data_IF_498874255303
#
_entry.id   IF_498874255303
#
_cell.length_a   1.000
_cell.length_b   1.000
_cell.length_c   1.000
_cell.angle_alpha   90.00
_cell.angle_beta   90.00
_cell.angle_gamma   90.00
#
_symmetry.space_group_name_H-M   'P 1'
#
loop_
_entity.id
_entity.type
_entity.pdbx_description
1 polymer ?
#
# COMPACT_ATOMS: atom_id res chain seq x y z
N UNK A 1 16.26 1.18 -2.55
CA UNK A 1 14.56 1.42 -3.00
C UNK A 1 14.28 3.00 -2.45
N UNK A 2 14.48 2.99 -1.41
CA UNK A 2 13.51 4.04 -0.19
C UNK A 2 14.31 5.58 -1.47
N UNK A 3 15.47 5.69 -1.59
CA UNK A 3 15.71 7.45 -1.91
C UNK A 3 15.12 7.53 -3.38
N UNK A 4 14.46 6.78 -3.82
CA UNK A 4 14.21 7.03 -5.52
C UNK A 4 12.89 7.40 -5.66
N UNK A 5 11.88 6.46 -4.58
CA UNK A 5 10.59 6.90 -4.16
C UNK A 5 10.32 8.16 -3.52
N UNK A 6 11.28 8.14 -2.45
CA UNK A 6 11.21 9.46 -1.98
C UNK A 6 11.27 10.52 -2.92
N UNK A 7 12.20 10.70 -3.72
CA UNK A 7 12.76 11.74 -5.18
C UNK A 7 10.76 11.72 -5.78
N UNK A 8 10.43 10.90 -6.03
CA UNK A 8 9.65 10.93 -6.69
C UNK A 8 8.09 11.33 -5.83
N UNK A 9 8.20 10.94 -5.06
CA UNK A 9 7.08 11.53 -3.68
C UNK A 9 7.26 13.20 -3.28
N UNK A 10 8.62 13.50 -3.23
CA UNK A 10 8.76 14.76 -3.40
C UNK A 10 8.42 16.12 -4.67
N UNK A 11 8.74 14.86 -5.45
CA UNK A 11 8.68 16.35 -6.61
C UNK A 11 6.98 16.37 -7.21
N UNK A 12 5.97 15.24 -6.79
CA UNK A 12 4.96 15.21 -6.65
C UNK A 12 4.18 15.46 -6.10
N UNK A 13 4.75 16.26 -4.51
CA UNK A 13 4.18 16.98 -3.31
C UNK A 13 4.80 18.67 -4.01
N UNK A 14 5.63 18.88 -4.47
CA UNK A 14 5.68 20.08 -5.21
C UNK A 14 4.92 20.55 -5.50
N UNK A 15 4.79 20.11 -7.44
CA UNK A 15 4.11 19.76 -8.29
C UNK A 15 2.71 20.17 -7.94
N UNK A 16 2.19 19.14 -6.66
CA UNK A 16 0.86 19.52 -6.04
C UNK A 16 0.70 21.22 -5.46
N UNK A 17 1.32 21.27 -4.88
CA UNK A 17 1.54 22.34 -3.84
C UNK A 17 1.47 23.68 -4.83
N UNK A 18 2.90 23.38 -5.82
CA UNK A 18 2.88 24.65 -6.90
C UNK A 18 1.50 25.43 -7.59
N UNK A 19 0.78 23.61 -8.16
CA UNK A 19 -0.57 24.05 -8.47
C UNK A 19 -2.01 24.15 -7.64
N UNK A 20 -1.68 24.03 -6.68
CA UNK A 20 -2.74 24.11 -5.41
C UNK A 20 -2.38 26.54 -5.32
N UNK A 21 -1.01 25.92 -5.25
CA UNK A 21 -0.99 27.80 -5.19
C UNK A 21 -1.45 28.42 -5.68
N UNK A 22 -0.71 27.86 -7.50
CA UNK A 22 -1.22 28.77 -8.55
C UNK A 22 -3.15 28.94 -8.35
N UNK A 23 -3.59 27.84 -8.08
CA UNK A 23 -5.16 28.08 -8.16
C UNK A 23 -5.42 28.77 -7.42
N UNK A 24 -5.18 29.24 -6.00
CA UNK A 24 -5.52 29.79 -5.10
C UNK A 24 -5.35 31.67 -5.62
N UNK A 25 -3.80 31.67 -6.17
CA UNK A 25 -3.65 33.05 -6.68
C UNK A 25 -4.62 33.46 -7.93
N UNK A 26 -5.20 32.56 -8.94
CA UNK A 26 -6.09 32.83 -9.89
C UNK A 26 -7.53 32.83 -9.53
N UNK A 27 -8.15 32.71 -8.24
CA UNK A 27 -9.30 33.06 -7.26
C UNK A 27 -10.18 31.67 -7.46
N UNK A 28 -9.12 30.50 -6.78
CA UNK A 28 -10.22 29.42 -6.16
C UNK A 28 -10.64 28.95 -7.50
N UNK A 29 -11.10 28.96 -8.70
CA UNK A 29 -11.38 28.03 -9.97
C UNK A 29 -10.99 26.87 -9.97
N UNK A 30 -12.09 26.15 -9.70
CA UNK A 30 -11.74 24.89 -9.99
C UNK A 30 -11.17 24.01 -11.15
N UNK A 31 -10.42 25.04 -11.71
CA UNK A 31 -9.73 24.22 -13.10
C UNK A 31 -8.32 23.60 -12.46
N UNK A 32 -7.62 23.81 -11.10
CA UNK A 32 -6.67 22.76 -10.84
C UNK A 32 -7.66 21.64 -9.83
N UNK A 33 -8.89 20.92 -10.74
CA UNK A 33 -8.94 19.76 -9.69
C UNK A 33 -9.10 19.16 -10.29
N UNK A 34 -8.61 19.13 -12.22
CA UNK A 34 -8.57 17.99 -13.07
C UNK A 34 -6.59 17.86 -12.90
N UNK A 35 -6.08 18.58 -13.39
CA UNK A 35 -4.49 18.44 -13.09
C UNK A 35 -3.96 17.54 -11.87
N UNK A 36 -4.89 18.38 -10.34
CA UNK A 36 -4.47 17.82 -9.26
C UNK A 36 -4.98 15.96 -9.57
N UNK A 37 -5.93 15.96 -9.70
CA UNK A 37 -6.20 14.48 -9.83
C UNK A 37 -5.79 13.37 -10.66
N UNK A 38 -5.45 13.93 -12.13
CA UNK A 38 -4.62 13.61 -12.94
C UNK A 38 -3.19 13.12 -12.75
N UNK A 39 -2.43 14.02 -11.73
CA UNK A 39 -0.68 14.16 -11.40
C UNK A 39 -0.88 12.53 -9.96
N UNK A 40 -1.99 12.82 -9.36
CA UNK A 40 -2.32 11.75 -7.94
C UNK A 40 -2.84 10.34 -8.90
N UNK A 41 -3.41 10.58 -10.05
CA UNK A 41 -3.38 8.83 -10.42
C UNK A 41 -2.55 8.31 -11.18
N UNK A 42 -1.68 9.44 -11.72
CA UNK A 42 -0.53 9.10 -12.80
C UNK A 42 0.48 8.60 -11.66
N UNK A 43 0.82 9.23 -10.29
CA UNK A 43 1.82 8.66 -9.46
C UNK A 43 1.54 7.18 -8.78
N UNK A 44 0.05 6.87 -8.48
CA UNK A 44 -0.51 5.74 -8.17
C UNK A 44 -0.31 4.41 -9.33
N UNK A 45 -0.52 4.71 -10.51
CA UNK A 45 0.17 4.19 -11.48
C UNK A 45 1.59 3.79 -11.31
N UNK A 46 2.49 5.09 -11.33
CA UNK A 46 3.71 4.48 -11.49
C UNK A 46 4.27 3.78 -10.39
N UNK A 47 3.58 4.17 -9.04
CA UNK A 47 3.70 2.92 -7.98
C UNK A 47 3.75 1.72 -7.54
N UNK A 48 2.52 1.15 -8.20
CA UNK A 48 1.92 0.37 -8.61
C UNK A 48 3.00 -0.76 -9.76
N UNK A 49 3.39 0.04 -10.95
CA UNK A 49 4.01 -0.24 -11.66
C UNK A 49 5.72 -0.89 -11.17
N UNK A 50 6.21 0.31 -10.52
CA UNK A 50 7.55 0.16 -9.88
C UNK A 50 7.33 -1.09 -8.93
N UNK A 51 6.27 -1.19 -8.11
CA UNK A 51 6.22 -2.36 -7.33
C UNK A 51 5.72 -3.50 -7.82
N UNK A 52 5.52 -3.91 -8.76
CA UNK A 52 5.67 -4.69 -9.47
C UNK A 52 6.94 -5.11 -10.53
N UNK A 53 7.41 -4.39 -10.71
CA UNK A 53 9.06 -4.60 -11.30
C UNK A 53 9.92 -4.90 -10.33
N UNK A 54 9.57 -4.30 -8.73
CA UNK A 54 10.55 -4.89 -8.01
C UNK A 54 10.00 -5.96 -7.01
N UNK A 55 9.15 -7.16 -7.22
CA UNK A 55 8.81 -8.19 -6.69
C UNK A 55 9.97 -8.87 -7.74
N UNK A 56 11.25 -9.50 -7.10
CA UNK A 56 11.93 -10.69 -7.42
C UNK A 56 11.76 -11.56 -6.37
N UNK A 57 12.24 -12.84 -7.47
CA UNK A 57 11.35 -14.43 -6.53
C UNK A 57 12.44 -14.18 -5.27
N UNK A 58 13.34 -14.03 -4.75
CA UNK A 58 13.80 -13.45 -3.68
C UNK A 58 12.04 -13.01 -2.18
N UNK A 59 11.70 -11.84 -2.64
CA UNK A 59 10.82 -11.79 -2.31
C UNK A 59 9.41 -12.62 -1.71
N UNK A 60 9.22 -13.70 -3.37
CA UNK A 60 8.48 -14.12 -3.30
C UNK A 60 8.33 -15.35 -2.13
N UNK A 61 10.05 -15.77 -2.33
CA UNK A 61 10.37 -16.58 -1.01
C UNK A 61 9.65 -16.41 0.38
N UNK A 62 10.22 -14.87 0.56
CA UNK A 62 10.36 -14.54 1.95
C UNK A 62 8.79 -14.45 2.35
N UNK A 63 8.00 -14.07 1.01
CA UNK A 63 6.63 -13.90 1.52
C UNK A 63 5.98 -15.28 2.10
N UNK A 64 6.00 -16.45 0.85
CA UNK A 64 5.78 -16.97 0.99
C UNK A 64 5.99 -18.13 2.52
N UNK A 65 7.55 -17.90 2.85
CA UNK A 65 7.68 -18.38 4.60
C UNK A 65 7.01 -17.74 5.19
N UNK A 66 6.93 -16.51 5.32
CA UNK A 66 6.02 -15.93 6.15
C UNK A 66 4.33 -16.09 6.04
N UNK A 67 3.91 -16.52 5.03
CA UNK A 67 2.62 -16.93 4.87
C UNK A 67 2.59 -18.17 5.61
N UNK A 68 3.29 -19.14 5.72
CA UNK A 68 3.61 -20.35 6.13
C UNK A 68 3.39 -20.29 7.95
N UNK A 69 4.55 -19.37 7.95
CA UNK A 69 4.62 -19.05 9.55
C UNK A 69 3.19 -18.86 9.91
N UNK A 70 2.55 -18.19 9.53
CA UNK A 70 1.27 -17.49 10.03
C UNK A 70 0.05 -18.85 10.03
N UNK A 71 0.54 -19.64 8.79
CA UNK A 71 -0.46 -20.50 8.94
C UNK A 71 -0.38 -21.79 10.06
N UNK A 72 0.98 -21.87 9.92
CA UNK A 72 1.59 -22.91 11.13
C UNK A 72 0.83 -22.41 12.20
N UNK A 73 0.98 -21.34 12.97
CA UNK A 73 0.52 -20.56 14.37
C UNK A 73 -0.81 -20.57 14.62
N UNK A 74 -1.98 -19.99 13.00
CA UNK A 74 -2.75 -20.43 12.74
C UNK A 74 -3.42 -21.65 13.75
N UNK A 75 -3.05 -22.70 12.69
CA UNK A 75 -3.50 -24.35 12.89
C UNK A 75 -2.96 -24.58 14.57
N UNK A 76 -1.64 -23.81 15.21
CA UNK A 76 -1.56 -24.78 16.04
C UNK A 76 -2.11 -23.96 17.23
N UNK A 77 -3.29 -22.24 17.48
CA UNK A 77 -3.78 -21.98 18.09
C UNK A 77 -5.67 -22.68 17.83
N UNK A 78 -5.58 -22.84 16.88
CA UNK A 78 -6.89 -24.24 16.35
C UNK A 78 -7.06 -25.25 16.91
N UNK A 79 -5.72 -25.82 17.40
CA UNK A 79 -6.18 -27.52 17.78
C UNK A 79 -5.44 -26.62 19.76
N UNK A 80 -5.03 -26.12 19.90
CA UNK A 80 -5.35 -25.74 21.22
C UNK A 80 -6.58 -25.31 21.68
N UNK A 81 -7.41 -24.48 20.67
CA UNK A 81 -8.79 -24.24 20.78
C UNK A 81 -9.40 -25.88 20.42
N UNK A 82 -9.46 -26.88 20.19
CA UNK A 82 -10.18 -28.03 20.10
C UNK A 82 -9.59 -28.57 21.04
N UNK A 83 -8.46 -28.30 22.00
CA UNK A 83 -8.24 -29.72 22.93
C UNK A 83 -8.46 -28.73 24.29
N UNK A 84 -8.50 -27.52 24.57
CA UNK A 84 -9.03 -26.96 25.55
C UNK A 84 -10.81 -26.64 25.22
N UNK A 85 -11.57 -27.37 24.56
CA UNK A 85 -12.74 -27.55 24.70
C UNK A 85 -13.03 -28.35 25.19
N UNK A 86 -14.62 -27.71 26.52
CA UNK A 86 -14.89 -29.24 27.33
C UNK A 86 -15.48 -30.04 26.26
N UNK A 87 -15.77 -31.28 26.34
CA UNK A 87 -16.78 -31.80 25.91
C UNK A 87 -18.16 -31.67 26.49
N UNK A 88 -19.29 -31.36 25.48
CA UNK A 88 -20.07 -31.12 25.37
C UNK A 88 -21.16 -29.49 25.51
N UNK A 89 -20.21 -29.26 24.44
CA UNK A 89 -20.90 -27.04 24.25
C UNK A 89 -21.20 -27.25 22.53
N UNK A 90 -21.70 -28.54 21.93
CA UNK A 90 -22.44 -28.58 21.10
C UNK A 90 -23.64 -27.90 20.44
N UNK A 91 -23.99 -27.01 20.67
CA UNK A 91 -25.34 -26.03 20.44
C UNK A 91 -25.29 -25.05 19.33
#
# INVERSE_FOLDING_TARGET
MLPALRRHLQAFLALNALLTLANVLAGGRWWAFWPLLFTALLLGVHYLFYKALSVDERWADERVEELNLKSYDRSHIEDLKRRLRPPGTDA
#
